data_IF_877223191030
#
_entry.id   IF_877223191030
#
_cell.length_a   1.000
_cell.length_b   1.000
_cell.length_c   1.000
_cell.angle_alpha   90.00
_cell.angle_beta   90.00
_cell.angle_gamma   90.00
#
_symmetry.space_group_name_H-M   'P 1'
#
loop_
_entity.id
_entity.type
_entity.pdbx_description
1 polymer ?
#
# COMPACT_ATOMS: atom_id res chain seq x y z
N UNK A 1 -46.40 55.05 36.23
CA UNK A 1 -46.46 53.91 37.82
C UNK A 1 -47.75 53.31 37.63
N UNK A 2 -47.54 51.90 38.44
CA UNK A 2 -48.66 51.42 38.61
C UNK A 2 -48.92 49.97 37.62
N UNK A 3 -49.22 48.69 37.39
CA UNK A 3 -47.91 47.44 38.29
C UNK A 3 -48.46 46.63 37.75
N UNK A 4 -47.84 45.22 38.03
CA UNK A 4 -47.84 43.74 37.91
C UNK A 4 -48.91 43.43 37.88
N UNK A 5 -49.28 41.52 38.15
CA UNK A 5 -48.60 40.44 37.19
C UNK A 5 -49.63 39.68 36.37
N UNK A 6 -49.42 38.60 35.71
CA UNK A 6 -49.93 37.37 35.67
C UNK A 6 -49.49 36.36 34.32
N UNK A 7 -48.77 35.39 34.03
CA UNK A 7 -48.55 34.48 33.07
C UNK A 7 -49.49 33.27 33.11
N UNK A 8 -48.71 32.31 32.23
CA UNK A 8 -49.26 32.08 31.18
C UNK A 8 -49.74 30.67 30.19
N UNK A 9 -50.37 30.54 29.34
CA UNK A 9 -50.84 29.94 28.87
C UNK A 9 -50.95 29.59 27.36
N UNK A 10 -50.38 28.65 26.24
CA UNK A 10 -49.73 28.64 25.27
C UNK A 10 -50.53 28.27 23.16
N UNK A 11 -50.04 29.12 22.81
CA UNK A 11 -50.06 28.67 21.51
C UNK A 11 -50.21 27.24 20.66
N UNK A 12 -51.36 26.21 21.01
CA UNK A 12 -51.61 25.21 20.26
C UNK A 12 -50.91 24.83 19.05
N UNK A 13 -50.93 23.26 19.07
CA UNK A 13 -50.47 22.30 18.17
C UNK A 13 -50.92 23.25 16.48
N UNK A 14 -49.64 22.65 15.64
CA UNK A 14 -49.64 22.85 14.07
C UNK A 14 -48.83 21.33 13.63
N UNK A 15 -49.67 20.29 13.38
CA UNK A 15 -48.97 19.18 13.34
C UNK A 15 -47.79 19.52 12.35
N UNK A 16 -47.02 18.72 13.31
CA UNK A 16 -45.48 18.30 11.93
C UNK A 16 -46.00 16.87 10.86
N UNK A 17 -45.79 18.23 9.81
CA UNK A 17 -45.85 17.13 8.45
C UNK A 17 -44.53 16.25 8.41
N UNK A 18 -44.40 14.85 8.41
CA UNK A 18 -43.02 14.37 8.66
C UNK A 18 -42.34 14.48 7.81
N UNK A 19 -40.85 15.36 7.96
CA UNK A 19 -40.24 15.94 7.16
C UNK A 19 -39.30 14.35 6.68
N UNK A 20 -39.98 14.36 5.11
CA UNK A 20 -39.44 13.25 4.47
C UNK A 20 -37.92 13.18 4.85
N UNK A 21 -37.21 12.26 5.82
CA UNK A 21 -36.43 11.95 5.74
C UNK A 21 -35.62 11.51 3.85
N UNK A 22 -34.84 12.71 3.62
CA UNK A 22 -34.41 12.51 2.33
C UNK A 22 -33.48 11.80 2.41
N UNK A 23 -34.14 10.44 1.54
CA UNK A 23 -33.42 8.95 1.59
C UNK A 23 -31.99 9.05 0.93
N UNK A 24 -30.94 8.43 1.49
CA UNK A 24 -29.92 8.62 0.90
C UNK A 24 -29.82 7.46 -0.30
N UNK A 25 -29.95 7.85 -1.40
CA UNK A 25 -29.44 6.94 -2.34
C UNK A 25 -28.84 5.99 -1.68
N UNK A 26 -28.95 4.88 -2.09
CA UNK A 26 -28.83 3.38 -2.19
C UNK A 26 -27.52 3.32 -2.90
N UNK A 27 -27.26 4.29 -3.82
CA UNK A 27 -25.79 4.31 -4.55
C UNK A 27 -24.42 5.17 -3.81
N UNK A 28 -25.21 6.28 -2.87
CA UNK A 28 -24.33 6.72 -1.72
C UNK A 28 -23.74 5.89 -0.63
N UNK A 29 -24.70 5.05 -0.47
CA UNK A 29 -24.46 4.07 0.50
C UNK A 29 -23.60 3.50 -0.05
N UNK A 30 -23.61 2.87 -0.97
CA UNK A 30 -22.79 1.65 -1.36
C UNK A 30 -21.01 2.41 -2.00
N UNK A 31 -21.39 3.35 -1.98
CA UNK A 31 -20.31 3.71 -2.01
C UNK A 31 -19.40 3.81 -0.35
N UNK A 32 -20.08 4.87 0.37
CA UNK A 32 -19.40 4.77 1.64
C UNK A 32 -19.20 3.19 2.37
N UNK A 33 -19.90 1.97 1.90
CA UNK A 33 -19.79 0.88 2.19
C UNK A 33 -18.15 -0.14 1.22
N UNK A 34 -18.17 0.37 -0.13
CA UNK A 34 -16.88 0.07 -0.76
C UNK A 34 -15.90 1.06 0.10
N UNK A 35 -15.99 2.20 0.43
CA UNK A 35 -14.62 2.83 0.97
C UNK A 35 -14.33 2.04 2.71
N UNK A 36 -15.30 1.41 3.29
CA UNK A 36 -15.38 0.68 4.61
C UNK A 36 -14.72 -0.37 4.81
N UNK A 37 -14.27 -0.89 3.72
CA UNK A 37 -13.78 -2.88 3.85
C UNK A 37 -12.99 -2.86 3.28
N UNK A 38 -11.96 -2.17 4.41
CA UNK A 38 -10.56 -2.56 4.18
C UNK A 38 -10.25 -3.03 5.50
N UNK A 39 -10.70 -3.79 6.22
CA UNK A 39 -10.53 -4.89 7.41
C UNK A 39 -10.75 -6.26 7.19
N UNK A 40 -9.87 -6.88 6.79
CA UNK A 40 -9.33 -8.07 6.64
C UNK A 40 -8.46 -7.47 5.67
N UNK A 41 -7.14 -7.87 5.82
CA UNK A 41 -5.85 -8.67 6.73
C UNK A 41 -4.51 -7.98 7.33
N UNK A 42 -4.46 -8.67 8.70
CA UNK A 42 -3.37 -7.90 9.29
C UNK A 42 -3.77 -6.72 9.72
N UNK A 43 -3.99 -6.39 11.53
CA UNK A 43 -3.96 -4.75 12.09
C UNK A 43 -2.78 -4.58 12.00
N UNK A 44 -2.04 -3.40 10.93
CA UNK A 44 -1.50 -2.43 11.00
C UNK A 44 -2.81 -0.99 10.71
N UNK A 45 -2.88 -0.16 11.54
CA UNK A 45 -4.15 0.53 11.03
C UNK A 45 -3.56 1.61 9.26
N UNK A 46 -4.61 1.37 8.70
CA UNK A 46 -4.19 2.06 7.71
C UNK A 46 -4.25 3.71 7.57
N UNK A 47 -3.26 4.16 7.74
CA UNK A 47 -3.11 5.96 7.04
C UNK A 47 -3.27 6.36 6.02
N UNK A 48 -4.44 6.09 5.69
CA UNK A 48 -4.77 6.72 4.32
C UNK A 48 -4.19 7.91 3.63
N UNK A 49 -3.13 8.01 3.43
CA UNK A 49 -2.46 9.83 3.03
C UNK A 49 -3.55 10.45 2.41
N UNK A 50 -4.53 11.11 2.47
CA UNK A 50 -5.36 11.39 1.60
C UNK A 50 -4.83 12.73 0.41
N UNK A 51 -3.88 12.53 -0.16
CA UNK A 51 -3.15 13.67 -1.10
C UNK A 51 -3.05 12.91 -2.66
N UNK A 52 -4.21 11.69 -3.05
CA UNK A 52 -3.94 11.23 -4.32
C UNK A 52 -5.28 11.47 -5.00
N UNK A 53 -5.60 12.60 -5.61
CA UNK A 53 -6.72 13.01 -7.05
C UNK A 53 -5.69 12.29 -8.20
N UNK A 54 -5.29 11.93 -8.35
CA UNK A 54 -4.14 11.63 -9.71
C UNK A 54 -4.59 9.73 -9.61
N UNK A 55 -5.09 9.39 -10.87
CA UNK A 55 -5.55 7.93 -10.96
C UNK A 55 -3.85 7.25 -10.76
N UNK A 56 -4.14 5.65 -10.56
CA UNK A 56 -3.01 4.96 -10.70
C UNK A 56 -1.52 4.94 -11.49
N UNK A 57 -2.13 5.06 -12.84
CA UNK A 57 -1.08 5.58 -13.94
C UNK A 57 0.06 6.72 -13.72
N UNK A 58 -0.82 7.95 -13.17
CA UNK A 58 -0.26 8.85 -12.63
C UNK A 58 0.72 8.96 -11.29
N UNK A 59 0.40 8.58 -10.78
CA UNK A 59 1.18 8.50 -9.59
C UNK A 59 2.45 7.17 -9.87
N UNK A 60 2.09 6.05 -10.46
CA UNK A 60 3.30 5.74 -10.79
C UNK A 60 4.43 6.40 -12.15
N UNK A 61 3.70 6.94 -12.56
CA UNK A 61 4.50 8.34 -13.70
C UNK A 61 5.56 8.86 -13.29
N UNK A 62 5.60 9.45 -11.62
CA UNK A 62 5.85 9.83 -10.38
C UNK A 62 7.13 9.15 -10.21
N UNK A 63 6.86 7.61 -9.62
CA UNK A 63 7.68 6.95 -8.83
C UNK A 63 9.04 6.70 -10.17
N UNK A 64 10.74 6.73 -9.33
CA UNK A 64 11.66 6.62 -9.50
C UNK A 64 12.46 5.40 -8.78
N UNK A 65 13.70 5.09 -9.64
CA UNK A 65 14.44 4.06 -8.61
C UNK A 65 14.85 4.68 -7.42
N UNK A 66 14.46 3.58 -6.54
CA UNK A 66 14.91 4.00 -5.29
C UNK A 66 13.81 4.38 -4.26
N UNK A 67 12.93 5.10 -5.31
CA UNK A 67 11.28 4.99 -4.12
C UNK A 67 10.77 4.22 -3.94
N UNK A 68 10.65 4.13 -2.44
CA UNK A 68 9.94 3.39 -1.70
C UNK A 68 8.17 3.35 -1.52
N UNK A 69 7.44 2.71 -1.73
CA UNK A 69 6.46 2.71 -2.07
C UNK A 69 5.40 1.66 -1.23
N UNK A 70 4.42 1.67 -0.89
CA UNK A 70 2.88 0.62 -0.39
C UNK A 70 2.00 0.62 -2.10
N UNK A 71 1.65 -1.11 -1.63
CA UNK A 71 0.77 -1.08 -2.73
C UNK A 71 -0.89 -1.06 -2.42
N UNK A 72 -1.56 -0.45 -2.35
CA UNK A 72 -2.90 0.21 -1.85
C UNK A 72 -3.90 -0.65 -3.31
N UNK A 73 -5.21 -1.00 -2.29
CA UNK A 73 -5.84 -1.93 -3.02
C UNK A 73 -5.93 -3.56 -3.97
N UNK A 74 -6.88 -3.63 -4.92
CA UNK A 74 -6.45 -5.35 -4.75
C UNK A 74 -6.54 -5.26 -6.28
N UNK A 75 -5.99 -6.31 -6.96
CA UNK A 75 -5.94 -7.08 -8.23
C UNK A 75 -5.41 -5.70 -9.22
N UNK A 76 -5.18 -5.96 -10.35
CA UNK A 76 -5.06 -5.14 -11.59
C UNK A 76 -4.65 -3.65 -11.33
N UNK A 77 -5.65 -3.01 -9.97
CA UNK A 77 -6.41 -1.51 -9.88
C UNK A 77 -5.37 -1.31 -8.69
N UNK A 78 -4.48 -1.94 -8.05
CA UNK A 78 -3.75 -1.70 -7.21
C UNK A 78 -2.79 -0.20 -7.65
N UNK A 79 -2.58 0.76 -6.48
CA UNK A 79 -1.85 1.70 -6.43
C UNK A 79 -0.24 1.70 -6.36
N UNK A 80 0.52 2.17 -6.82
CA UNK A 80 1.67 2.20 -6.12
C UNK A 80 1.91 3.75 -5.77
N UNK A 81 1.69 3.82 -4.30
CA UNK A 81 1.74 5.00 -3.61
C UNK A 81 3.41 5.06 -3.21
N UNK A 82 3.54 6.41 -3.56
CA UNK A 82 5.39 6.50 -3.06
C UNK A 82 4.89 7.10 -1.26
N UNK A 83 5.66 6.08 -0.99
CA UNK A 83 5.84 6.04 0.87
C UNK A 83 7.27 6.44 1.36
N UNK A 84 7.55 6.81 3.05
CA UNK A 84 9.07 6.94 3.11
C UNK A 84 9.91 5.95 3.22
N UNK A 85 10.76 5.68 3.12
CA UNK A 85 11.39 4.48 2.86
C UNK A 85 11.55 3.70 4.94
N UNK A 86 11.65 4.51 5.60
CA UNK A 86 11.80 4.51 6.58
C UNK A 86 10.18 4.26 7.26
N UNK A 87 9.04 4.45 6.75
CA UNK A 87 8.30 3.61 7.45
C UNK A 87 7.32 2.30 7.01
N UNK A 88 7.34 1.85 8.08
CA UNK A 88 7.07 0.53 8.89
C UNK A 88 5.96 0.26 7.65
N UNK A 89 5.62 0.99 7.04
CA UNK A 89 4.24 0.67 5.86
C UNK A 89 4.77 0.58 4.61
N UNK A 90 6.16 0.65 3.97
CA UNK A 90 6.53 1.09 2.73
C UNK A 90 7.50 -0.37 2.28
N UNK A 91 6.52 -1.69 2.05
CA UNK A 91 6.89 -3.16 2.01
C UNK A 91 8.08 -2.88 0.72
N UNK A 92 8.51 -2.08 -0.62
CA UNK A 92 8.87 -2.48 -1.17
C UNK A 92 9.66 -0.58 -1.66
N UNK A 93 10.83 -1.24 -2.37
CA UNK A 93 11.24 -0.21 -3.06
C UNK A 93 11.62 -0.48 -4.82
N UNK A 94 11.37 0.59 -5.45
CA UNK A 94 11.46 0.63 -6.74
C UNK A 94 12.80 0.38 -7.29
N UNK A 95 13.32 -0.82 -7.68
CA UNK A 95 14.44 -1.32 -8.40
C UNK A 95 14.96 -0.66 -9.78
N UNK A 96 13.37 -0.72 -10.57
CA UNK A 96 13.40 -0.03 -12.18
C UNK A 96 11.83 0.24 -12.38
N UNK A 97 12.23 1.79 -12.96
CA UNK A 97 10.85 2.20 -13.32
C UNK A 97 10.75 1.95 -14.98
N UNK A 98 9.92 1.64 -15.81
CA UNK A 98 9.87 1.55 -17.08
C UNK A 98 8.66 1.99 -17.97
N UNK A 99 8.79 1.28 -19.10
CA UNK A 99 7.00 1.33 -20.11
C UNK A 99 6.89 0.07 -20.13
N UNK A 100 5.70 -0.22 -19.93
CA UNK A 100 5.24 -1.64 -19.46
C UNK A 100 4.42 -1.87 -21.19
N UNK A 101 5.15 -2.38 -22.11
CA UNK A 101 4.57 -2.57 -23.87
C UNK A 101 5.08 -4.04 -23.71
N UNK A 102 5.69 -5.06 -23.28
CA UNK A 102 5.70 -6.21 -23.44
C UNK A 102 6.94 -6.78 -23.78
N UNK A 103 7.74 -5.71 -24.39
CA UNK A 103 9.34 -5.97 -24.09
C UNK A 103 9.94 -5.55 -22.95
N UNK A 104 9.57 -4.48 -21.92
CA UNK A 104 9.79 -4.84 -20.46
C UNK A 104 9.72 -5.70 -19.38
N UNK A 105 10.80 -6.28 -18.87
CA UNK A 105 11.24 -6.96 -18.19
C UNK A 105 11.65 -6.93 -16.73
N UNK A 106 11.23 -7.48 -15.57
CA UNK A 106 12.40 -7.07 -14.22
C UNK A 106 13.29 -8.56 -14.49
N UNK A 107 14.28 -8.21 -13.91
CA UNK A 107 15.52 -9.66 -13.24
C UNK A 107 14.74 -10.39 -12.38
N UNK A 108 14.73 -12.02 -12.62
CA UNK A 108 14.17 -12.91 -12.15
C UNK A 108 14.09 -12.83 -10.36
N UNK A 109 14.31 -11.82 -10.06
CA UNK A 109 14.63 -11.68 -8.10
C UNK A 109 13.59 -10.00 -7.80
N UNK A 110 13.05 -9.78 -8.98
CA UNK A 110 12.50 -8.47 -8.32
C UNK A 110 10.97 -8.45 -8.84
N UNK A 111 10.12 -8.24 -7.93
CA UNK A 111 8.33 -8.24 -8.43
C UNK A 111 8.32 -6.97 -9.67
N UNK A 112 7.67 -7.82 -10.96
CA UNK A 112 6.80 -7.36 -12.12
C UNK A 112 5.49 -6.86 -11.60
N UNK A 113 5.49 -5.23 -11.47
CA UNK A 113 4.35 -4.27 -11.04
C UNK A 113 4.08 -3.44 -12.32
N UNK A 114 2.39 -4.12 -13.30
CA UNK A 114 2.19 -3.63 -14.22
C UNK A 114 1.15 -2.31 -13.62
N UNK A 115 1.12 -1.13 -14.38
CA UNK A 115 0.05 0.05 -14.03
C UNK A 115 -0.79 -0.52 -15.30
N UNK A 116 -1.37 -0.44 -15.92
CA UNK A 116 -2.35 -0.30 -16.95
C UNK A 116 -3.08 1.24 -17.23
N UNK A 117 -2.86 1.37 -18.54
CA UNK A 117 -2.96 2.54 -18.90
C UNK A 117 -4.66 2.67 -19.52
N UNK A 118 -5.60 3.21 -18.61
CA UNK A 118 -6.90 3.16 -19.60
C UNK A 118 -7.48 3.97 -20.66
N UNK A 119 -6.19 4.26 -21.07
CA UNK A 119 -6.69 4.48 -22.69
C UNK A 119 -5.41 3.73 -23.97
N UNK A 120 -5.55 4.17 -24.86
CA UNK A 120 -4.52 3.48 -25.79
C UNK A 120 -2.98 3.11 -25.92
N UNK A 121 -2.36 3.64 -24.68
CA UNK A 121 -1.22 4.31 -24.72
C UNK A 121 -0.34 2.55 -23.93
N UNK A 122 1.03 3.24 -23.39
CA UNK A 122 1.68 2.04 -23.03
C UNK A 122 1.98 2.71 -21.41
N UNK A 123 1.67 1.45 -20.80
CA UNK A 123 1.58 0.91 -18.92
C UNK A 123 2.97 1.69 -18.33
N UNK A 124 2.40 1.62 -17.06
CA UNK A 124 3.67 2.37 -16.12
C UNK A 124 4.53 0.27 -15.81
N UNK A 125 5.90 -0.16 -15.95
CA UNK A 125 6.14 -0.96 -15.94
C UNK A 125 7.38 -0.18 -14.24
N UNK A 126 7.12 -1.16 -13.26
CA UNK A 126 8.07 -1.23 -12.04
C UNK A 126 8.58 -2.10 -11.63
N UNK A 127 9.89 -2.17 -11.11
CA UNK A 127 10.33 -3.63 -11.13
C UNK A 127 10.89 -3.32 -9.07
N UNK A 128 10.32 -4.24 -8.49
CA UNK A 128 9.75 -4.03 -6.90
C UNK A 128 10.88 -5.03 -6.32
N UNK A 129 11.67 -4.16 -5.52
CA UNK A 129 12.26 -5.38 -4.31
C UNK A 129 11.60 -4.79 -2.95
N UNK A 130 11.99 -6.02 -2.41
CA UNK A 130 11.70 -5.76 -0.82
C UNK A 130 12.21 -4.72 -0.37
N UNK A 131 12.02 -3.62 0.41
CA UNK A 131 12.43 -2.80 1.07
C UNK A 131 12.54 -3.46 2.56
N UNK A 132 14.07 -3.50 2.85
CA UNK A 132 15.06 -4.41 3.16
C UNK A 132 14.62 -4.06 4.92
N UNK A 133 13.67 -3.11 5.51
CA UNK A 133 13.03 -3.22 6.98
C UNK A 133 13.18 -4.54 7.84
N UNK A 134 14.00 -4.49 8.63
CA UNK A 134 14.12 -5.57 9.70
C UNK A 134 13.52 -5.27 10.35
N UNK A 135 12.85 -6.74 10.83
CA UNK A 135 11.57 -6.83 11.38
C UNK A 135 10.39 -7.46 10.89
N UNK A 136 9.83 -6.60 9.65
CA UNK A 136 9.37 -7.09 8.47
C UNK A 136 8.61 -8.05 8.58
N UNK A 137 7.71 -8.81 7.82
CA UNK A 137 6.82 -10.04 8.32
C UNK A 137 6.03 -10.36 6.52
N UNK A 138 6.14 -11.45 6.45
CA UNK A 138 5.70 -11.72 5.16
C UNK A 138 5.30 -13.25 5.30
N UNK A 139 4.46 -13.35 4.70
CA UNK A 139 3.34 -14.85 4.44
C UNK A 139 4.27 -15.69 3.12
N UNK A 140 4.70 -14.78 1.87
CA UNK A 140 5.22 -16.20 0.82
C UNK A 140 6.01 -14.60 0.47
N UNK A 141 7.21 -15.28 -0.47
CA UNK A 141 7.77 -14.45 -1.23
C UNK A 141 8.73 -14.92 -2.26
N UNK A 142 8.12 -16.00 -2.62
CA UNK A 142 8.61 -16.77 -3.86
C UNK A 142 7.98 -16.67 -5.00
N UNK A 143 6.47 -16.20 -4.36
CA UNK A 143 5.42 -15.80 -5.55
C UNK A 143 5.70 -14.58 -6.48
N UNK A 144 5.22 -14.67 -7.66
CA UNK A 144 5.60 -13.71 -9.07
C UNK A 144 4.73 -12.41 -8.28
N UNK A 145 4.02 -12.43 -7.94
CA UNK A 145 3.48 -10.68 -7.15
C UNK A 145 3.94 -10.50 -6.13
N UNK A 146 4.04 -9.01 -5.61
CA UNK A 146 4.61 -8.38 -4.66
C UNK A 146 3.16 -9.49 -3.57
N UNK A 147 4.03 -9.76 -2.44
CA UNK A 147 3.59 -10.23 -1.35
C UNK A 147 3.22 -9.09 0.04
N UNK A 148 1.92 -9.10 0.41
CA UNK A 148 1.63 -7.96 1.05
C UNK A 148 2.70 -8.26 2.53
N UNK A 149 2.76 -6.93 3.39
CA UNK A 149 3.16 -7.09 4.95
C UNK A 149 1.83 -7.60 5.81
N UNK A 150 2.27 -8.57 6.42
CA UNK A 150 1.17 -9.29 7.22
C UNK A 150 1.76 -9.10 8.72
N UNK A 151 1.26 -9.53 9.60
CA UNK A 151 1.30 -9.95 11.43
C UNK A 151 2.38 -10.98 11.75
N UNK A 152 3.56 -10.73 12.24
CA UNK A 152 4.55 -11.86 12.62
C UNK A 152 4.15 -12.84 13.45
N UNK A 153 2.75 -12.86 13.45
CA UNK A 153 2.41 -13.83 14.84
C UNK A 153 2.02 -15.13 13.85
N UNK A 154 1.29 -14.47 12.79
CA UNK A 154 0.68 -15.59 11.96
C UNK A 154 1.62 -15.90 10.42
N UNK A 155 2.99 -15.21 10.61
CA UNK A 155 3.95 -15.09 9.31
C UNK A 155 4.61 -16.40 8.90
N UNK A 156 5.10 -16.41 7.91
CA UNK A 156 6.04 -17.79 7.76
C UNK A 156 7.35 -16.80 7.92
N UNK A 157 7.79 -15.82 7.08
CA UNK A 157 8.90 -14.96 7.13
C UNK A 157 9.49 -13.53 7.53
N UNK A 158 10.01 -13.29 8.25
CA UNK A 158 10.29 -12.64 9.08
C UNK A 158 12.07 -11.61 8.66
N UNK A 159 11.59 -10.73 8.03
CA UNK A 159 13.15 -10.07 7.76
C UNK A 159 14.16 -10.09 9.05
N UNK A 160 15.44 -10.58 9.23
CA UNK A 160 16.33 -10.84 10.49
C UNK A 160 17.53 -9.86 10.38
N UNK A 161 18.10 -9.81 9.14
CA UNK A 161 19.39 -9.40 8.48
C UNK A 161 19.43 -8.87 7.42
N UNK A 162 20.09 -7.52 7.10
CA UNK A 162 20.23 -7.07 6.35
C UNK A 162 21.88 -6.46 5.43
N UNK A 163 22.09 -6.44 4.87
CA UNK A 163 23.47 -6.06 3.88
C UNK A 163 23.25 -5.28 2.82
N UNK A 164 24.22 -4.44 2.89
CA UNK A 164 24.28 -3.35 1.39
C UNK A 164 25.45 -4.22 0.59
N UNK A 165 25.34 -5.25 0.14
CA UNK A 165 26.07 -5.98 -0.88
C UNK A 165 25.08 -7.55 -1.24
N UNK A 166 25.15 -7.72 -2.15
CA UNK A 166 24.86 -9.11 -2.86
C UNK A 166 25.37 -10.15 -2.50
N UNK A 167 24.80 -11.36 -2.08
CA UNK A 167 25.40 -12.63 -1.58
C UNK A 167 25.00 -13.35 -2.53
N UNK A 168 25.62 -14.67 -3.44
CA UNK A 168 25.28 -15.47 -4.45
C UNK A 168 24.79 -16.88 -3.77
N UNK A 169 25.25 -16.87 -2.40
CA UNK A 169 25.82 -18.42 -1.62
C UNK A 169 25.23 -17.80 -0.18
N UNK A 170 24.38 -16.93 0.09
CA UNK A 170 23.54 -16.68 1.50
C UNK A 170 24.68 -16.45 2.58
N UNK A 171 26.24 -16.82 2.30
CA UNK A 171 26.99 -16.56 3.46
C UNK A 171 27.19 -15.69 4.37
N UNK A 172 26.32 -14.83 4.23
CA UNK A 172 26.26 -13.69 5.15
C UNK A 172 25.12 -13.46 6.02
N UNK A 173 24.36 -14.37 5.62
CA UNK A 173 23.27 -14.62 6.75
C UNK A 173 23.39 -15.38 7.67
N UNK A 174 22.95 -15.60 9.04
CA UNK A 174 23.36 -16.66 9.75
C UNK A 174 22.68 -17.88 9.55
N UNK A 175 23.05 -18.49 10.44
CA UNK A 175 23.27 -20.16 10.17
C UNK A 175 21.59 -20.54 10.12
N UNK A 176 20.28 -19.90 10.80
CA UNK A 176 19.13 -20.01 11.24
C UNK A 176 18.40 -19.48 9.78
N UNK A 177 18.61 -19.30 9.01
CA UNK A 177 18.36 -18.36 8.29
C UNK A 177 17.71 -19.49 6.87
N UNK A 178 15.94 -19.45 7.00
CA UNK A 178 15.35 -20.00 5.81
C UNK A 178 15.08 -19.82 4.44
N UNK A 179 15.66 -18.16 4.28
CA UNK A 179 15.33 -18.08 2.85
C UNK A 179 16.10 -16.11 2.55
N UNK A 180 16.67 -16.67 1.02
CA UNK A 180 17.90 -15.42 1.34
C UNK A 180 17.46 -14.52 -0.55
N UNK A 181 16.94 -13.34 0.41
CA UNK A 181 16.97 -13.07 -1.24
C UNK A 181 17.87 -11.95 -1.58
N UNK A 182 18.89 -11.68 -3.01
CA UNK A 182 19.70 -10.50 -3.02
C UNK A 182 19.15 -9.55 -4.65
N UNK A 183 19.16 -8.72 -4.40
CA UNK A 183 19.38 -7.37 -5.33
C UNK A 183 20.46 -6.30 -6.02
N UNK A 184 20.62 -6.77 -6.90
CA UNK A 184 21.50 -6.18 -7.26
C UNK A 184 21.72 -4.78 -8.02
N UNK A 185 22.06 -3.90 -7.31
CA UNK A 185 22.09 -2.29 -8.01
C UNK A 185 22.60 -2.04 -9.29
N UNK A 186 22.59 -1.39 -9.94
CA UNK A 186 23.57 -1.28 -10.82
C UNK A 186 24.50 -0.15 -10.54
N UNK A 187 24.73 0.43 -9.56
CA UNK A 187 25.58 1.32 -9.39
C UNK A 187 25.53 2.85 -9.60
N UNK A 188 25.02 2.85 -10.54
CA UNK A 188 24.41 4.57 -11.01
C UNK A 188 22.96 4.92 -10.48
N UNK A 189 22.20 3.95 -10.10
CA UNK A 189 20.68 3.77 -9.60
C UNK A 189 20.83 4.46 -8.29
N UNK A 190 19.40 5.32 -7.73
CA UNK A 190 19.47 5.14 -6.66
C UNK A 190 19.05 3.73 -5.60
N UNK A 191 18.86 3.14 -6.31
CA UNK A 191 18.29 1.94 -5.89
C UNK A 191 19.97 1.22 -5.28
N UNK A 192 19.67 0.56 -4.05
CA UNK A 192 21.59 0.23 -3.61
C UNK A 192 21.16 -1.76 -3.57
N UNK A 193 22.37 -2.10 -4.27
CA UNK A 193 21.94 -3.71 -3.71
C UNK A 193 21.78 -3.77 -2.49
N UNK A 194 21.08 -4.94 -1.80
CA UNK A 194 21.00 -5.52 -0.78
C UNK A 194 20.77 -7.17 -1.00
N UNK A 195 21.57 -8.02 0.38
CA UNK A 195 21.15 -9.19 0.95
C UNK A 195 20.19 -8.92 1.82
N UNK A 196 19.08 -9.87 1.90
CA UNK A 196 17.44 -10.19 2.76
C UNK A 196 18.08 -11.27 3.18
N UNK A 197 18.42 -11.33 4.46
CA UNK A 197 18.03 -13.06 5.38
C UNK A 197 16.71 -12.89 6.61
N UNK A 198 15.84 -14.06 5.89
CA UNK A 198 14.50 -14.15 6.56
C UNK A 198 14.97 -15.38 7.35
N UNK A 199 14.22 -15.07 8.78
CA UNK A 199 13.64 -16.26 9.47
C UNK A 199 12.16 -16.61 9.72
N UNK A 200 12.18 -17.72 10.71
CA UNK A 200 10.87 -17.60 10.92
C UNK A 200 10.22 -17.16 12.09
N UNK A 201 9.60 -16.43 12.27
CA UNK A 201 9.14 -15.03 12.67
C UNK A 201 9.50 -15.36 14.25
#
# INVERSE_FOLDING_TARGET
MSEHPGPPFPPQNTPQQPRKKKGFSFKVQMILFAASLVVAIGGFGVIITLNNMAGPEKQAKTLTEGDCVVLTGSGEEADAVKTPCDSPQAPYTVGLAGVDDGAWSCNDRFYKYAVPTPLRGKGVGLCLAINAQVGSCFDDIEAKTPPPLTDCGSARLKISEVFPQTSVEGGLCADDTVEVISYVGKGTSNFKSATICFVTP
#
